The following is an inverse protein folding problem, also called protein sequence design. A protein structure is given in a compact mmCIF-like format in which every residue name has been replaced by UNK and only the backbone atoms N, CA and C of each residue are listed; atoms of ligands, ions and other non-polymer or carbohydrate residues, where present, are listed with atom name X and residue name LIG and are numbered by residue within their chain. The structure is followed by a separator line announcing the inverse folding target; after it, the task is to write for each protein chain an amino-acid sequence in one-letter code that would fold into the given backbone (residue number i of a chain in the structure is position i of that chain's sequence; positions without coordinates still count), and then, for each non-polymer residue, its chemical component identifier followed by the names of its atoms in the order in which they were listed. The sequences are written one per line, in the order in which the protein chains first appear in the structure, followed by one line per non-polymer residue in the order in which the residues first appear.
data_IF_761463026901
#
_entry.id   IF_761463026901
#
_cell.length_a   1.000
_cell.length_b   1.000
_cell.length_c   1.000
_cell.angle_alpha   90.00
_cell.angle_beta   90.00
_cell.angle_gamma   90.00
#
_symmetry.space_group_name_H-M   'P 1'
#
loop_
_entity.id
_entity.type
_entity.pdbx_description
1 polymer ?
#
# COMPACT_ATOMS: atom_id res chain seq x y z
N UNK A 1 3.76 -4.59 -68.21
CA UNK A 1 3.68 -3.64 -67.85
C UNK A 1 2.61 -2.78 -67.53
N UNK A 2 2.12 -2.95 -65.86
CA UNK A 2 0.95 -2.16 -65.13
C UNK A 2 1.62 -0.78 -64.77
N UNK A 3 0.36 0.21 -65.64
CA UNK A 3 0.52 1.72 -64.72
C UNK A 3 -0.46 2.59 -65.00
N UNK A 4 -1.95 2.47 -64.59
CA UNK A 4 -2.32 3.71 -64.16
C UNK A 4 -3.05 3.73 -62.42
N UNK A 5 -2.38 4.38 -62.41
CA UNK A 5 -2.56 5.83 -61.82
C UNK A 5 -4.03 6.14 -60.88
N UNK A 6 -3.30 6.52 -59.98
CA UNK A 6 -4.58 6.77 -58.80
C UNK A 6 -5.39 8.05 -58.93
N UNK A 7 -6.62 7.77 -58.46
CA UNK A 7 -7.75 9.48 -58.03
C UNK A 7 -9.01 8.95 -57.65
N UNK A 8 -9.71 9.71 -57.40
CA UNK A 8 -9.25 10.73 -55.94
C UNK A 8 -9.97 10.51 -54.67
N UNK A 9 -8.99 10.80 -53.73
CA UNK A 9 -9.59 10.89 -52.30
C UNK A 9 -10.53 11.63 -52.42
N UNK A 10 -11.94 11.37 -52.11
CA UNK A 10 -12.85 12.55 -51.80
C UNK A 10 -12.61 13.65 -50.50
N UNK A 11 -13.53 14.89 -50.96
CA UNK A 11 -12.80 15.70 -49.61
C UNK A 11 -13.71 15.08 -48.47
N UNK A 12 -14.48 14.18 -48.05
CA UNK A 12 -14.98 13.73 -46.87
C UNK A 12 -13.37 12.92 -46.13
N UNK A 13 -12.42 12.41 -46.57
CA UNK A 13 -11.29 11.70 -46.72
C UNK A 13 -10.18 12.95 -46.11
N UNK A 14 -10.44 14.17 -46.88
CA UNK A 14 -9.58 14.97 -45.94
C UNK A 14 -10.20 15.68 -44.35
N UNK A 15 -11.94 16.02 -44.96
CA UNK A 15 -12.01 16.25 -43.30
C UNK A 15 -12.12 15.61 -42.45
N UNK A 16 -12.24 14.29 -42.62
CA UNK A 16 -11.53 12.96 -41.34
C UNK A 16 -10.50 13.09 -40.91
N UNK A 17 -9.46 13.16 -42.37
CA UNK A 17 -7.97 13.33 -41.41
C UNK A 17 -7.67 14.69 -40.65
N UNK A 18 -8.43 15.83 -41.34
CA UNK A 18 -7.93 16.99 -40.04
C UNK A 18 -8.70 17.42 -39.22
N UNK A 19 -10.18 16.51 -39.20
CA UNK A 19 -10.54 16.78 -38.20
C UNK A 19 -9.69 15.75 -36.49
N UNK A 20 -9.12 15.02 -36.81
CA UNK A 20 -8.23 13.92 -35.74
C UNK A 20 -6.91 15.03 -35.36
N UNK A 21 -6.72 15.90 -35.97
CA UNK A 21 -5.55 16.53 -35.61
C UNK A 21 -5.59 17.93 -34.48
N UNK A 22 -6.50 17.93 -33.98
CA UNK A 22 -7.15 19.23 -32.93
C UNK A 22 -8.18 18.72 -31.81
N UNK A 23 -7.80 16.99 -31.92
CA UNK A 23 -8.47 16.54 -30.75
C UNK A 23 -7.06 16.23 -29.63
N UNK A 24 -8.28 16.42 -28.57
CA UNK A 24 -7.33 16.65 -26.96
C UNK A 24 -7.93 15.42 -26.20
N UNK A 25 -7.00 15.01 -24.93
CA UNK A 25 -7.94 14.27 -23.98
C UNK A 25 -8.97 14.51 -23.57
N UNK A 26 -9.18 15.81 -23.49
CA UNK A 26 -10.77 16.59 -22.99
C UNK A 26 -12.05 16.66 -23.74
N UNK A 27 -11.37 16.19 -24.58
CA UNK A 27 -12.68 15.95 -26.34
C UNK A 27 -13.76 15.13 -25.99
N UNK A 28 -13.56 14.07 -24.39
CA UNK A 28 -14.59 12.95 -24.21
C UNK A 28 -15.09 12.77 -22.77
N UNK A 29 -14.52 14.35 -22.39
CA UNK A 29 -14.85 14.53 -21.16
C UNK A 29 -16.40 14.91 -21.10
N UNK A 30 -17.19 14.32 -20.65
CA UNK A 30 -18.61 15.05 -20.38
C UNK A 30 -18.94 16.74 -19.72
N UNK A 31 -19.72 17.60 -20.65
CA UNK A 31 -19.99 18.80 -20.09
C UNK A 31 -20.12 19.50 -19.04
N UNK A 32 -20.53 18.67 -17.93
CA UNK A 32 -21.01 19.20 -16.67
C UNK A 32 -19.24 18.45 -15.96
N UNK A 33 -18.56 18.02 -16.33
CA UNK A 33 -17.06 17.18 -15.86
C UNK A 33 -16.35 18.62 -15.80
N UNK A 34 -16.58 19.26 -17.34
CA UNK A 34 -15.27 20.44 -17.77
C UNK A 34 -14.68 21.51 -16.60
N UNK A 35 -15.56 21.71 -16.08
CA UNK A 35 -15.70 23.30 -15.37
C UNK A 35 -14.51 22.48 -13.81
N UNK A 36 -14.08 21.18 -13.76
CA UNK A 36 -12.93 20.39 -12.63
C UNK A 36 -11.89 20.34 -13.55
N UNK A 37 -11.96 20.60 -15.15
CA UNK A 37 -10.30 19.94 -15.64
C UNK A 37 -9.56 21.68 -16.52
N UNK A 38 -8.63 20.96 -15.26
CA UNK A 38 -7.66 22.02 -15.77
C UNK A 38 -7.29 22.82 -17.00
N UNK A 39 -7.07 23.95 -17.63
CA UNK A 39 -6.22 24.29 -19.11
C UNK A 39 -5.23 23.67 -19.43
N UNK A 40 -4.43 22.94 -18.49
CA UNK A 40 -3.07 22.48 -18.80
C UNK A 40 -3.63 21.51 -19.61
N UNK A 41 -4.47 20.20 -19.14
CA UNK A 41 -4.90 19.07 -19.90
C UNK A 41 -5.09 19.50 -21.83
N UNK A 42 -5.95 20.39 -22.02
CA UNK A 42 -5.91 20.82 -23.18
C UNK A 42 -4.78 20.89 -24.34
N UNK A 43 -3.31 20.40 -24.05
CA UNK A 43 -2.40 20.23 -24.69
C UNK A 43 -1.96 19.05 -24.98
N UNK A 44 -2.82 17.75 -24.15
CA UNK A 44 -2.24 16.57 -24.94
C UNK A 44 -3.16 15.99 -25.64
N UNK A 45 -2.87 14.90 -26.19
CA UNK A 45 -4.00 14.28 -27.59
C UNK A 45 -4.55 13.55 -26.53
N UNK A 46 -5.65 12.54 -26.99
CA UNK A 46 -6.49 11.32 -26.24
C UNK A 46 -5.58 10.16 -26.34
N UNK A 47 -5.13 9.55 -24.96
CA UNK A 47 -4.67 8.40 -24.98
C UNK A 47 -5.41 7.22 -26.09
N UNK A 48 -4.44 6.68 -26.22
CA UNK A 48 -4.73 5.24 -27.29
C UNK A 48 -5.44 4.70 -26.04
N UNK A 49 -6.44 3.77 -26.68
CA UNK A 49 -7.52 2.68 -26.00
C UNK A 49 -6.62 1.81 -25.38
N UNK A 50 -5.24 1.40 -25.59
CA UNK A 50 -4.43 0.42 -25.25
C UNK A 50 -4.06 0.62 -24.09
N UNK A 51 -3.96 1.93 -23.55
CA UNK A 51 -3.49 2.17 -22.48
C UNK A 51 -4.26 2.50 -21.32
N UNK A 52 -5.78 2.96 -21.26
CA UNK A 52 -6.82 2.82 -20.76
C UNK A 52 -7.50 1.17 -20.41
N UNK A 53 -7.01 0.25 -21.59
CA UNK A 53 -7.74 -1.31 -21.58
C UNK A 53 -6.28 -1.41 -20.45
N UNK A 54 -4.79 -1.37 -20.60
CA UNK A 54 -4.10 -1.53 -19.56
C UNK A 54 -4.46 -1.36 -18.61
N UNK A 55 -4.60 0.05 -18.18
CA UNK A 55 -4.73 0.38 -16.91
C UNK A 55 -6.25 -0.24 -16.38
N UNK A 56 -7.08 -0.33 -17.12
CA UNK A 56 -8.06 -1.25 -16.71
C UNK A 56 -7.87 -2.79 -16.10
N UNK A 57 -6.91 -3.28 -16.47
CA UNK A 57 -5.97 -4.28 -16.78
C UNK A 57 -5.43 -4.85 -15.27
N UNK A 58 -4.92 -3.70 -14.96
CA UNK A 58 -3.81 -3.66 -13.95
C UNK A 58 -4.71 -3.43 -12.79
N UNK A 59 -5.67 -2.57 -12.82
CA UNK A 59 -6.46 -2.07 -11.08
C UNK A 59 -7.36 -3.23 -10.83
N UNK A 60 -7.58 -4.37 -12.10
CA UNK A 60 -8.67 -5.30 -11.71
C UNK A 60 -7.84 -6.60 -10.97
N UNK A 61 -6.65 -6.63 -11.35
CA UNK A 61 -6.02 -7.46 -10.69
C UNK A 61 -5.13 -7.06 -9.33
N UNK A 62 -5.05 -5.60 -9.50
CA UNK A 62 -4.44 -5.26 -8.15
C UNK A 62 -5.60 -5.42 -7.44
N UNK A 63 -7.08 -5.29 -7.47
CA UNK A 63 -8.18 -5.10 -6.88
C UNK A 63 -8.24 -6.88 -6.37
N UNK A 64 -8.34 -7.91 -7.38
CA UNK A 64 -8.46 -9.03 -6.63
C UNK A 64 -7.11 -9.62 -5.88
N UNK A 65 -6.17 -9.08 -5.68
CA UNK A 65 -5.06 -9.34 -4.53
C UNK A 65 -5.13 -8.51 -3.75
N UNK A 66 -5.26 -7.39 -3.23
CA UNK A 66 -5.75 -6.76 -2.56
C UNK A 66 -7.33 -7.17 -1.70
N UNK A 67 -8.13 -7.16 -2.82
CA UNK A 67 -9.53 -7.49 -1.97
C UNK A 67 -9.60 -8.81 -1.13
N UNK A 68 -8.90 -9.98 -2.00
CA UNK A 68 -9.42 -11.18 -1.65
C UNK A 68 -7.75 -11.23 -0.39
N UNK A 69 -6.41 -10.52 -0.48
CA UNK A 69 -5.44 -11.03 0.18
C UNK A 69 -5.82 -9.90 1.78
N UNK A 70 -6.37 -8.64 1.66
CA UNK A 70 -6.59 -8.34 3.13
C UNK A 70 -8.19 -8.45 3.55
N UNK A 71 -9.16 -9.05 2.99
CA UNK A 71 -9.46 -10.05 3.37
C UNK A 71 -9.43 -11.35 4.18
N UNK A 72 -8.36 -11.68 3.68
CA UNK A 72 -7.63 -13.00 4.35
C UNK A 72 -7.16 -12.57 5.59
N UNK A 73 -6.71 -11.33 5.71
CA UNK A 73 -5.69 -10.91 6.43
C UNK A 73 -6.85 -10.67 7.86
N UNK A 74 -7.67 -9.77 7.64
CA UNK A 74 -8.90 -9.83 8.35
C UNK A 74 -9.41 -10.94 8.67
N UNK A 75 -9.59 -11.45 8.18
CA UNK A 75 -10.15 -13.26 8.50
C UNK A 75 -9.35 -13.85 9.61
N UNK A 76 -8.06 -14.18 9.05
CA UNK A 76 -7.47 -14.94 9.76
C UNK A 76 -6.68 -13.97 11.26
N UNK A 77 -6.50 -13.08 11.15
CA UNK A 77 -6.40 -12.03 12.48
C UNK A 77 -7.55 -11.90 13.64
N UNK A 78 -8.42 -12.21 13.09
CA UNK A 78 -9.88 -12.17 13.50
C UNK A 78 -10.02 -13.37 14.47
N UNK A 79 -10.01 -14.49 13.10
CA UNK A 79 -10.63 -15.65 13.70
C UNK A 79 -9.89 -16.21 14.87
N UNK A 80 -8.21 -16.49 15.37
CA UNK A 80 -6.87 -17.11 15.65
C UNK A 80 -7.27 -16.49 16.82
N UNK A 81 -7.47 -17.15 18.31
CA UNK A 81 -7.18 -16.90 19.61
C UNK A 81 -5.99 -16.30 19.72
N UNK A 82 -4.94 -17.16 19.31
CA UNK A 82 -3.52 -16.34 19.23
C UNK A 82 -3.01 -15.17 18.62
N UNK A 83 -3.59 -14.86 17.90
CA UNK A 83 -3.56 -13.72 16.92
C UNK A 83 -4.80 -12.28 17.46
N UNK A 84 -5.70 -12.48 18.33
CA UNK A 84 -6.45 -11.58 18.80
C UNK A 84 -5.58 -10.68 19.68
N UNK A 85 -5.00 -9.56 19.59
CA UNK A 85 -4.39 -8.98 21.09
C UNK A 85 -4.20 -7.36 20.27
N UNK A 86 -4.59 -6.65 21.66
CA UNK A 86 -4.18 -5.05 21.09
C UNK A 86 -3.06 -4.55 20.11
N UNK A 87 -2.51 -5.31 19.87
CA UNK A 87 -0.92 -4.29 18.85
C UNK A 87 -1.88 -4.93 17.78
N UNK A 88 -2.37 -6.25 17.24
CA UNK A 88 -2.63 -6.64 16.65
C UNK A 88 -4.27 -6.15 15.63
N UNK A 89 -5.06 -5.16 16.00
CA UNK A 89 -5.81 -4.62 15.90
C UNK A 89 -5.62 -3.07 14.86
N UNK A 90 -4.24 -2.72 15.28
CA UNK A 90 -3.81 -1.58 13.95
C UNK A 90 -3.51 -2.50 12.70
N UNK A 91 -2.73 -4.16 12.47
CA UNK A 91 -3.04 -4.43 11.43
C UNK A 91 -4.13 -4.57 10.59
N UNK A 92 -5.23 -4.99 11.72
CA UNK A 92 -6.51 -5.47 11.06
C UNK A 92 -7.23 -3.56 10.34
N UNK A 93 -6.96 -2.91 11.15
CA UNK A 93 -7.16 -1.97 10.34
C UNK A 93 -6.42 -1.15 9.28
N UNK A 94 -5.31 -1.49 9.35
CA UNK A 94 -4.37 -1.16 8.00
C UNK A 94 -4.96 -2.20 7.11
N UNK A 95 -5.44 -3.52 6.82
CA UNK A 95 -5.85 -4.49 6.12
C UNK A 95 -7.10 -4.07 5.90
N UNK A 96 -8.22 -3.29 6.59
CA UNK A 96 -9.46 -2.99 6.56
C UNK A 96 -9.58 -1.73 5.23
N UNK A 97 -8.43 -1.16 5.60
CA UNK A 97 -8.46 0.62 5.18
C UNK A 97 -7.66 0.41 4.04
N UNK A 98 -7.13 -0.94 3.30
CA UNK A 98 -6.47 -1.26 2.08
C UNK A 98 -7.03 -2.58 1.10
N UNK A 99 -8.19 -2.91 1.96
CA UNK A 99 -9.19 -3.44 1.51
C UNK A 99 -10.08 -2.34 0.89
N UNK A 100 -10.43 -1.26 1.45
CA UNK A 100 -11.46 -0.39 1.54
C UNK A 100 -11.15 0.73 0.52
N UNK A 101 -9.87 0.77 -0.29
CA UNK A 101 -9.37 1.50 -0.95
C UNK A 101 -9.18 0.68 -2.36
N UNK A 102 -9.12 -0.27 -2.53
CA UNK A 102 -9.57 -1.31 -3.82
C UNK A 102 -10.92 -1.38 -4.22
N UNK A 103 -11.97 -1.69 -2.84
CA UNK A 103 -13.04 -2.47 -3.08
C UNK A 103 -13.99 -0.77 -3.34
N UNK A 104 -13.74 0.40 -3.24
CA UNK A 104 -14.09 1.76 -3.74
C UNK A 104 -13.13 2.44 -5.07
N UNK A 105 -12.06 1.98 -5.49
CA UNK A 105 -11.86 2.55 -5.87
C UNK A 105 -11.44 2.02 -7.52
N UNK A 106 -11.50 0.54 -7.57
CA UNK A 106 -11.21 -0.34 -8.57
C UNK A 106 -12.56 -0.45 -9.90
N UNK A 107 -13.71 -0.48 -9.31
CA UNK A 107 -14.72 -0.27 -10.11
C UNK A 107 -15.10 1.19 -11.05
N UNK A 108 -15.18 2.06 -10.35
CA UNK A 108 -15.13 3.11 -11.00
C UNK A 108 -13.71 3.28 -11.65
N UNK A 109 -12.83 3.14 -11.26
CA UNK A 109 -11.62 2.94 -11.91
C UNK A 109 -11.83 2.26 -13.81
N UNK A 110 -12.00 1.06 -13.37
CA UNK A 110 -12.36 0.25 -14.51
C UNK A 110 -13.44 0.40 -15.24
N UNK A 111 -14.53 1.36 -15.45
CA UNK A 111 -15.82 1.81 -15.79
C UNK A 111 -15.46 2.71 -16.63
N UNK A 112 -14.73 3.95 -15.55
CA UNK A 112 -14.07 5.22 -16.23
C UNK A 112 -12.99 5.12 -18.03
N UNK A 113 -12.44 3.91 -17.15
CA UNK A 113 -11.05 3.20 -18.48
C UNK A 113 -11.69 3.07 -19.51
N UNK A 114 -12.93 1.93 -19.32
CA UNK A 114 -13.94 1.46 -20.77
C UNK A 114 -14.56 2.32 -21.34
N UNK A 115 -14.78 3.40 -20.74
CA UNK A 115 -15.68 4.70 -21.63
C UNK A 115 -14.50 5.86 -21.78
N UNK A 116 -13.19 5.89 -21.53
CA UNK A 116 -11.97 6.57 -21.79
C UNK A 116 -12.24 7.87 -21.43
N UNK A 117 -13.10 8.13 -20.71
CA UNK A 117 -13.12 9.21 -19.77
C UNK A 117 -14.56 9.03 -18.81
N UNK A 118 -14.53 10.06 -17.44
CA UNK A 118 -15.19 10.15 -16.07
C UNK A 118 -16.16 10.14 -16.27
N UNK A 119 -17.24 9.25 -16.47
CA UNK A 119 -18.71 9.39 -16.48
C UNK A 119 -19.84 9.13 -15.37
N UNK A 120 -19.08 9.07 -14.35
CA UNK A 120 -19.92 9.15 -12.86
C UNK A 120 -20.35 10.34 -12.71
N UNK A 121 -20.40 11.33 -13.66
CA UNK A 121 -20.26 13.31 -12.68
C UNK A 121 -19.31 13.74 -11.70
N UNK A 122 -19.72 14.77 -11.33
CA UNK A 122 -18.61 16.12 -10.60
C UNK A 122 -18.80 15.06 -9.24
N UNK A 123 -19.92 14.66 -8.34
CA UNK A 123 -19.83 14.42 -7.06
C UNK A 123 -19.08 12.84 -6.78
N UNK A 124 -19.00 12.18 -8.04
CA UNK A 124 -18.99 10.63 -7.34
C UNK A 124 -17.09 10.43 -8.01
N UNK A 125 -16.46 11.89 -8.94
CA UNK A 125 -15.26 12.54 -8.85
C UNK A 125 -14.86 12.88 -7.41
N UNK A 126 -14.92 13.39 -6.70
CA UNK A 126 -14.79 13.91 -5.63
C UNK A 126 -14.60 13.11 -4.50
N UNK A 127 -16.20 12.25 -4.37
CA UNK A 127 -16.33 10.89 -3.61
C UNK A 127 -15.24 10.03 -3.71
N UNK A 128 -14.44 9.69 -5.54
CA UNK A 128 -13.34 8.82 -5.92
C UNK A 128 -11.76 9.53 -4.91
N UNK A 129 -12.03 11.14 -5.21
CA UNK A 129 -10.59 11.92 -4.76
C UNK A 129 -10.68 11.77 -3.01
N UNK A 130 -11.51 11.67 -2.71
CA UNK A 130 -11.91 12.06 -1.12
C UNK A 130 -11.57 10.47 -0.35
N UNK A 131 -12.02 9.02 -1.08
CA UNK A 131 -11.59 7.91 -0.68
C UNK A 131 -10.21 7.02 -0.66
N UNK A 132 -9.86 7.57 -2.07
CA UNK A 132 -8.30 7.44 -2.37
C UNK A 132 -7.35 7.84 -1.69
N UNK A 133 -7.50 9.50 -1.39
CA UNK A 133 -6.57 9.86 0.24
C UNK A 133 -6.81 9.39 1.26
N UNK A 134 -8.07 9.07 1.76
CA UNK A 134 -8.48 8.93 3.16
C UNK A 134 -7.63 7.03 3.41
N UNK A 135 -8.29 6.59 2.63
CA UNK A 135 -7.24 5.21 2.34
C UNK A 135 -5.81 5.10 2.77
N UNK A 136 -5.21 6.03 1.75
CA UNK A 136 -4.37 6.11 1.76
C UNK A 136 -3.27 6.98 3.81
N UNK A 137 -4.14 8.02 3.57
CA UNK A 137 -3.72 8.55 5.26
C UNK A 137 -3.83 7.93 6.35
N UNK A 138 -4.96 6.51 6.54
CA UNK A 138 -5.46 5.95 7.31
C UNK A 138 -4.04 4.53 7.08
N UNK A 139 -3.66 4.70 5.92
CA UNK A 139 -2.64 3.45 6.31
C UNK A 139 -1.38 3.52 6.70
N UNK A 140 -0.86 5.08 6.35
CA UNK A 140 0.21 5.72 6.92
C UNK A 140 0.60 6.10 8.24
N UNK A 141 -0.87 6.37 8.63
CA UNK A 141 -0.85 6.74 10.29
C UNK A 141 -1.39 5.30 11.05
N UNK A 142 -1.83 4.34 10.71
CA UNK A 142 -1.70 2.72 11.18
C UNK A 142 -0.68 2.50 11.07
N UNK A 143 0.43 2.22 10.19
CA UNK A 143 1.89 2.27 10.42
C UNK A 143 2.74 2.78 11.60
N UNK A 144 2.33 3.88 11.40
CA UNK A 144 3.23 4.57 12.50
C UNK A 144 3.09 4.44 13.52
N UNK A 145 1.36 4.24 14.21
CA UNK A 145 0.88 3.86 15.32
C UNK A 145 1.58 2.02 15.63
N UNK A 146 1.98 1.46 14.39
CA UNK A 146 2.74 -0.05 14.38
C UNK A 146 3.78 0.46 15.08
N UNK A 147 4.80 1.25 14.20
CA UNK A 147 5.80 1.86 14.41
C UNK A 147 6.06 2.16 16.05
N UNK A 148 5.60 3.54 16.82
CA UNK A 148 5.34 3.63 18.30
C UNK A 148 5.02 1.94 18.75
N UNK A 149 4.07 1.08 19.02
CA UNK A 149 3.79 0.03 19.20
C UNK A 149 5.70 -0.85 19.84
N UNK A 150 5.76 -1.03 18.13
CA UNK A 150 6.96 -1.39 18.39
C UNK A 150 8.44 -0.80 19.20
N UNK A 151 8.49 0.16 18.87
CA UNK A 151 9.37 0.92 19.91
C UNK A 151 8.70 0.76 21.21
N UNK A 152 7.72 1.02 21.89
CA UNK A 152 7.39 0.60 23.11
C UNK A 152 7.92 -0.32 23.43
N UNK A 153 7.32 -1.36 22.96
CA UNK A 153 7.92 -2.87 23.35
C UNK A 153 8.90 -3.42 22.92
N UNK A 154 9.94 -2.94 22.33
CA UNK A 154 11.54 -3.18 22.03
C UNK A 154 12.27 -2.28 22.58
N UNK A 155 12.31 -1.06 22.96
CA UNK A 155 12.96 -0.13 23.83
C UNK A 155 12.68 0.09 24.75
N UNK A 156 11.38 0.33 25.36
CA UNK A 156 11.16 0.58 26.95
C UNK A 156 10.97 -0.55 27.75
N UNK A 157 10.59 -1.98 27.31
CA UNK A 157 10.57 -3.29 27.49
C UNK A 157 9.42 -3.16 28.93
N UNK A 158 10.07 -4.00 30.13
CA UNK A 158 9.26 -3.83 31.23
C UNK A 158 8.98 -2.28 31.72
N UNK A 159 9.55 -1.36 31.30
CA UNK A 159 9.14 0.01 31.52
C UNK A 159 8.05 0.50 30.89
N UNK A 160 7.87 0.08 29.72
CA UNK A 160 6.36 0.43 28.49
C UNK A 160 5.15 -0.27 29.62
N UNK A 161 4.22 0.81 30.19
CA UNK A 161 3.11 0.39 29.95
C UNK A 161 2.42 -0.57 28.55
N UNK A 162 1.72 -1.60 28.74
CA UNK A 162 1.28 -2.86 28.13
C UNK A 162 0.06 -2.04 27.20
N UNK A 163 0.51 -2.17 25.63
CA UNK A 163 -1.04 -1.62 24.82
C UNK A 163 -2.83 -2.43 25.39
N UNK A 164 -3.19 -1.81 25.80
CA UNK A 164 -4.72 -2.68 26.22
C UNK A 164 -5.39 -2.35 24.90
N UNK A 165 -6.63 -3.24 25.11
CA UNK A 165 -7.48 -2.98 24.09
C UNK A 165 -8.37 -1.72 23.56
N UNK A 166 -8.00 -0.54 24.80
CA UNK A 166 -9.03 0.75 25.03
C UNK A 166 -8.15 1.29 24.65
N UNK A 167 -6.63 1.21 24.58
CA UNK A 167 -5.39 2.05 23.93
C UNK A 167 -5.86 1.79 22.41
N UNK A 168 -5.92 0.32 22.01
CA UNK A 168 -5.52 0.41 20.28
C UNK A 168 -7.02 0.71 19.62
N UNK A 169 -8.35 1.25 20.32
CA UNK A 169 -9.05 1.22 19.45
C UNK A 169 -9.20 3.15 19.37
N UNK A 170 -8.86 3.60 21.10
CA UNK A 170 -8.66 4.65 20.31
C UNK A 170 -7.29 5.55 19.93
N UNK A 171 -6.57 4.81 19.65
CA UNK A 171 -5.40 4.65 18.83
C UNK A 171 -5.77 4.84 17.18
N UNK A 172 -6.61 3.72 16.63
CA UNK A 172 -7.95 3.54 15.93
C UNK A 172 -8.77 4.83 14.85
N UNK A 173 -9.17 5.10 16.37
CA UNK A 173 -10.23 6.71 16.37
C UNK A 173 -9.88 7.66 16.14
N UNK A 174 -8.72 7.77 17.13
CA UNK A 174 -7.79 9.08 16.29
C UNK A 174 -7.33 8.71 15.31
N UNK A 175 -6.80 7.64 14.52
CA UNK A 175 -6.37 7.45 12.36
C UNK A 175 -7.08 8.01 12.11
N UNK A 176 -8.28 6.98 12.13
CA UNK A 176 -9.94 7.61 11.58
C UNK A 176 -10.14 9.14 11.37
N UNK A 177 -10.32 9.64 12.47
CA UNK A 177 -10.58 11.15 12.66
C UNK A 177 -9.55 12.04 12.04
N UNK A 178 -8.42 12.10 12.05
CA UNK A 178 -7.77 12.82 11.69
C UNK A 178 -7.66 12.77 10.48
N UNK A 179 -7.67 11.70 9.75
CA UNK A 179 -7.24 11.44 8.54
C UNK A 179 -8.80 12.01 7.52
N UNK A 180 -10.07 12.09 7.88
CA UNK A 180 -11.26 12.29 7.92
C UNK A 180 -11.35 14.09 7.41
N UNK A 181 -10.44 14.70 8.90
CA UNK A 181 -10.34 16.02 9.01
C UNK A 181 -9.74 16.57 7.81
N UNK A 182 -8.26 16.12 7.34
CA UNK A 182 -7.86 16.09 5.98
C UNK A 182 -8.08 16.51 4.84
N UNK A 183 -8.90 14.92 4.44
CA UNK A 183 -9.14 14.54 3.21
C UNK A 183 -10.98 15.09 2.34
N UNK A 184 -12.09 15.69 4.29
CA UNK A 184 -13.09 16.05 3.86
C UNK A 184 -12.47 17.84 3.77
N UNK A 185 -11.12 17.95 3.64
CA UNK A 185 -11.22 19.83 3.41
C UNK A 185 -11.34 20.07 2.00
N UNK A 186 -10.50 19.48 1.15
CA UNK A 186 -11.44 19.94 -0.16
C UNK A 186 -12.97 19.69 -0.50
N UNK A 187 -13.37 19.11 0.04
CA UNK A 187 -15.38 18.82 -0.59
C UNK A 187 -15.65 20.30 0.54
N UNK A 188 -14.45 21.13 0.99
CA UNK A 188 -14.96 22.49 1.97
C UNK A 188 -14.34 23.53 1.87
N UNK A 189 -13.60 23.36 0.53
CA UNK A 189 -12.93 24.22 -0.24
C UNK A 189 -11.91 24.71 0.38
N UNK A 190 -10.58 23.88 1.16
CA UNK A 190 -9.30 24.07 0.72
C UNK A 190 -8.62 23.08 -0.01
N UNK A 191 -8.53 23.36 -1.19
CA UNK A 191 -8.66 22.79 -2.42
C UNK A 191 -9.46 22.26 -2.52
N UNK A 192 -9.53 21.15 -3.72
CA UNK A 192 -10.48 20.59 -4.51
C UNK A 192 -10.63 19.18 -4.78
N UNK A 193 -11.29 18.39 -5.72
CA UNK A 193 -11.21 16.72 -5.98
C UNK A 193 -11.39 17.39 -7.42
N UNK A 194 -10.42 16.98 -8.25
CA UNK A 194 -10.32 16.87 -9.98
C UNK A 194 -10.39 15.83 -10.96
N UNK A 195 -10.48 15.56 -11.77
CA UNK A 195 -10.02 14.26 -12.57
C UNK A 195 -8.24 14.36 -12.75
N UNK A 196 -7.64 13.22 -12.59
CA UNK A 196 -6.23 13.08 -13.13
C UNK A 196 -6.06 13.33 -14.64
N UNK A 197 -4.78 13.63 -15.18
CA UNK A 197 -4.96 13.97 -16.61
C UNK A 197 -5.02 13.02 -17.48
N UNK A 198 -5.63 11.85 -17.21
CA UNK A 198 -6.54 10.70 -17.94
C UNK A 198 -7.41 10.95 -18.49
N UNK A 199 -8.37 11.26 -17.29
CA UNK A 199 -9.68 11.62 -16.94
C UNK A 199 -10.63 10.06 -16.72
N UNK A 200 -9.90 9.53 -16.35
CA UNK A 200 -10.61 8.22 -15.73
C UNK A 200 -10.42 7.94 -14.62
N UNK A 201 -9.56 8.70 -13.17
CA UNK A 201 -9.83 9.06 -12.37
C UNK A 201 -9.54 9.96 -11.41
N UNK A 202 -9.97 10.66 -10.42
CA UNK A 202 -9.82 11.66 -9.86
C UNK A 202 -8.92 11.40 -8.53
N UNK A 203 -8.08 13.03 -8.28
CA UNK A 203 -7.34 13.20 -7.20
C UNK A 203 -7.38 14.68 -6.65
N UNK A 204 -6.26 14.98 -5.94
CA UNK A 204 -6.08 16.43 -5.39
C UNK A 204 -6.07 17.37 -6.83
N UNK A 205 -6.46 18.64 -6.61
CA UNK A 205 -5.53 19.41 -7.78
C UNK A 205 -4.44 19.90 -7.55
N UNK A 206 -3.47 19.85 -7.90
CA UNK A 206 -2.12 19.71 -7.77
C UNK A 206 -1.61 20.83 -8.94
N UNK A 207 -2.90 21.35 -9.73
CA UNK A 207 -2.21 22.49 -11.24
C UNK A 207 -2.96 23.97 -10.58
N UNK A 208 -4.05 23.95 -10.11
CA UNK A 208 -4.19 25.30 -9.58
C UNK A 208 -3.05 25.89 -8.43
N UNK A 209 -2.94 26.83 -8.94
CA UNK A 209 -1.49 27.57 -8.28
C UNK A 209 -2.18 29.12 -7.43
N UNK A 210 -3.38 29.02 -6.98
CA UNK A 210 -3.87 29.80 -6.00
C UNK A 210 -3.34 29.26 -4.71
N UNK A 211 -3.31 30.34 -3.45
CA UNK A 211 -2.82 30.11 -2.29
C UNK A 211 -3.63 29.26 -1.61
N UNK A 212 -4.96 28.77 -1.51
CA UNK A 212 -5.45 27.52 -1.18
C UNK A 212 -5.41 26.46 -1.46
N UNK A 213 -5.60 26.06 -2.96
CA UNK A 213 -4.54 24.92 -3.58
C UNK A 213 -3.78 24.73 -3.16
N UNK A 214 -2.91 25.14 -3.36
CA UNK A 214 -1.60 25.25 -2.82
C UNK A 214 -0.63 24.77 -1.52
N UNK A 215 -1.57 25.60 -0.15
CA UNK A 215 -1.50 26.10 0.76
C UNK A 215 -1.88 23.90 1.48
N UNK A 216 -2.64 23.92 0.56
CA UNK A 216 -3.42 22.11 1.03
C UNK A 216 -2.64 21.11 1.16
N UNK A 217 -2.04 21.00 -0.41
CA UNK A 217 -0.63 20.10 -0.92
C UNK A 217 0.14 20.18 -0.04
N UNK A 218 0.80 21.21 0.03
CA UNK A 218 1.97 21.80 1.15
C UNK A 218 1.59 20.88 2.59
N UNK A 219 0.46 21.53 3.16
CA UNK A 219 0.28 21.56 4.80
C UNK A 219 -0.14 19.82 4.69
N UNK A 220 -0.97 19.02 3.99
CA UNK A 220 -1.26 17.59 3.38
C UNK A 220 -0.09 17.23 3.53
N UNK A 221 0.86 16.80 2.68
CA UNK A 221 1.96 16.15 2.04
C UNK A 221 2.75 16.04 3.82
N UNK A 222 2.78 17.62 3.99
CA UNK A 222 3.75 18.02 5.86
C UNK A 222 2.68 16.38 6.69
N UNK A 223 1.71 16.60 6.80
CA UNK A 223 1.00 15.70 7.65
C UNK A 223 0.98 13.93 7.59
N UNK A 224 0.51 14.06 6.40
CA UNK A 224 0.34 12.92 5.66
C UNK A 224 1.60 12.16 5.05
N UNK A 225 2.97 12.67 4.95
CA UNK A 225 3.90 11.83 4.56
C UNK A 225 5.14 12.15 5.26
N UNK A 226 5.83 13.54 5.37
CA UNK A 226 7.02 14.04 6.18
C UNK A 226 7.30 13.65 7.88
N UNK A 227 5.59 13.98 8.26
CA UNK A 227 5.47 13.72 10.08
C UNK A 227 5.60 12.64 9.88
N UNK A 228 4.99 11.46 9.44
CA UNK A 228 4.71 10.04 9.36
C UNK A 228 6.34 9.16 9.07
N UNK A 229 7.11 9.85 8.19
CA UNK A 229 8.22 9.53 7.93
C UNK A 229 9.10 10.09 8.86
N UNK A 230 9.32 11.16 9.73
CA UNK A 230 10.28 11.38 10.34
C UNK A 230 10.07 10.60 11.75
N UNK A 231 9.04 10.56 11.91
CA UNK A 231 8.52 9.97 13.32
C UNK A 231 8.74 8.70 13.59
N UNK A 232 8.53 7.90 12.44
CA UNK A 232 9.07 6.21 12.01
C UNK A 232 10.90 5.99 11.95
N UNK A 233 11.17 7.17 11.40
CA UNK A 233 13.10 6.89 11.71
C UNK A 233 13.33 7.15 13.07
N UNK A 234 12.13 7.86 13.48
CA UNK A 234 12.29 8.32 15.01
C UNK A 234 12.68 6.67 15.59
N UNK A 235 11.48 6.46 15.56
CA UNK A 235 11.20 4.82 16.52
C UNK A 235 11.76 3.95 16.07
N UNK A 236 12.06 3.63 14.41
CA UNK A 236 13.13 2.52 13.84
C UNK A 236 14.96 3.19 14.31
N UNK A 237 14.92 4.09 14.40
CA UNK A 237 16.70 4.47 15.11
C UNK A 237 16.87 3.79 16.29
N UNK A 238 15.67 4.29 17.47
CA UNK A 238 15.79 3.46 18.92
C UNK A 238 15.67 2.29 18.57
N UNK A 239 14.75 1.64 17.87
CA UNK A 239 14.58 0.56 17.64
C UNK A 239 15.74 -0.68 17.31
N UNK A 240 16.47 0.22 16.42
CA UNK A 240 18.01 -0.28 16.03
C UNK A 240 19.11 -0.35 17.11
N UNK A 241 19.25 0.63 18.00
CA UNK A 241 20.01 0.57 18.75
C UNK A 241 19.94 -0.28 20.07
N UNK A 242 18.62 -0.30 20.07
CA UNK A 242 18.26 -1.75 21.21
C UNK A 242 18.63 -3.06 20.81
N UNK A 243 18.16 -3.17 19.69
CA UNK A 243 18.37 -4.40 19.13
C UNK A 243 20.20 -4.80 18.71
N UNK A 244 20.71 -3.81 18.86
CA UNK A 244 22.46 -4.33 18.63
C UNK A 244 23.11 -4.24 20.13
N UNK A 245 22.43 -3.69 20.95
CA UNK A 245 22.44 -3.84 22.18
C UNK A 245 22.23 -5.33 23.00
N UNK A 246 21.37 -5.26 22.65
CA UNK A 246 20.74 -6.92 22.67
C UNK A 246 21.22 -8.04 22.05
N UNK A 247 21.53 -8.32 20.79
CA UNK A 247 22.62 -9.03 20.34
C UNK A 247 23.80 -8.95 20.81
N UNK A 248 23.96 -7.85 21.34
CA UNK A 248 25.95 -7.89 21.94
C UNK A 248 25.87 -8.35 23.48
N UNK A 249 24.71 -8.18 24.29
CA UNK A 249 24.20 -8.83 25.53
C UNK A 249 24.16 -10.56 25.28
N UNK A 250 23.31 -10.75 24.24
CA UNK A 250 22.94 -12.50 23.73
C UNK A 250 25.03 -12.73 23.70
N UNK A 251 25.67 -12.22 22.92
CA UNK A 251 26.93 -12.85 22.45
C UNK A 251 27.79 -12.54 23.66
N UNK A 252 27.26 -11.69 24.23
CA UNK A 252 28.57 -12.13 25.89
C UNK A 252 28.18 -13.03 26.80
N UNK A 253 26.45 -13.39 26.88
CA UNK A 253 26.15 -14.22 27.60
C UNK A 253 26.71 -15.74 27.44
N UNK A 254 26.29 -16.04 26.13
CA UNK A 254 27.28 -17.07 25.06
C UNK A 254 28.67 -17.33 25.31
N UNK A 255 29.28 -16.47 25.65
CA UNK A 255 30.49 -16.40 26.08
C UNK A 255 31.38 -16.85 27.39
N UNK A 256 30.00 -16.27 28.29
CA UNK A 256 30.46 -16.34 30.11
C UNK A 256 29.92 -17.70 30.38
N UNK A 257 28.51 -18.41 29.70
CA UNK A 257 27.96 -20.00 29.98
C UNK A 257 28.46 -20.39 28.68
N UNK A 258 29.37 -21.90 29.32
CA UNK A 258 29.83 -22.82 28.47
C UNK A 258 28.78 -23.41 28.19
N UNK A 259 27.91 -23.28 27.33
CA UNK A 259 26.41 -24.05 27.05
C UNK A 259 25.66 -23.82 26.00
N UNK A 260 25.73 -23.91 24.99
CA UNK A 260 24.74 -23.37 23.56
C UNK A 260 23.47 -23.43 23.87
N UNK A 261 22.71 -24.49 24.97
CA UNK A 261 21.77 -24.20 24.57
C UNK A 261 20.65 -23.72 26.54
N UNK A 262 20.30 -22.36 26.18
CA UNK A 262 19.24 -22.14 27.30
C UNK A 262 18.94 -20.48 26.55
N UNK A 263 18.91 -20.20 25.35
CA UNK A 263 17.66 -19.12 24.60
C UNK A 263 16.49 -18.69 26.38
N UNK A 264 17.25 -17.94 26.91
CA UNK A 264 16.11 -17.16 27.73
C UNK A 264 14.88 -17.17 27.17
N UNK A 265 13.48 -17.03 28.15
CA UNK A 265 12.21 -17.11 27.41
C UNK A 265 12.25 -15.84 27.09
N UNK A 266 12.43 -14.96 27.74
CA UNK A 266 12.36 -13.35 27.83
C UNK A 266 13.48 -12.92 26.53
N UNK A 267 14.94 -13.81 25.64
CA UNK A 267 15.33 -13.51 24.61
C UNK A 267 14.73 -14.18 23.81
N UNK A 268 13.98 -14.99 23.98
CA UNK A 268 12.79 -15.79 22.69
C UNK A 268 11.94 -14.78 22.85
N UNK A 269 11.13 -14.43 23.55
CA UNK A 269 10.04 -13.30 23.27
C UNK A 269 10.64 -12.01 22.55
N UNK A 270 11.88 -11.22 23.26
CA UNK A 270 12.47 -9.76 22.44
C UNK A 270 13.14 -10.87 20.91
N UNK A 271 13.19 -11.41 20.62
CA UNK A 271 13.40 -11.65 19.25
C UNK A 271 12.38 -12.08 18.10
N UNK A 272 11.27 -12.33 19.11
CA UNK A 272 9.92 -12.39 18.00
C UNK A 272 9.43 -11.33 17.85
N UNK A 273 9.54 -9.95 18.77
CA UNK A 273 9.31 -9.00 18.74
C UNK A 273 9.81 -8.02 17.58
N UNK A 274 11.32 -8.32 17.66
CA UNK A 274 12.15 -7.71 16.39
C UNK A 274 11.85 -8.54 15.22
N UNK A 275 11.43 -9.57 14.88
CA UNK A 275 10.72 -10.55 14.08
C UNK A 275 9.43 -9.03 13.60
N UNK A 276 8.40 -8.80 14.49
CA UNK A 276 7.35 -8.23 13.66
C UNK A 276 7.96 -6.39 13.68
N UNK A 277 8.75 -5.95 14.07
CA UNK A 277 9.10 -4.92 13.23
C UNK A 277 10.41 -5.27 12.46
N UNK A 278 10.86 -5.49 12.12
CA UNK A 278 11.37 -6.24 10.73
C UNK A 278 10.56 -6.24 9.83
N UNK A 279 9.18 -7.11 10.13
CA UNK A 279 7.89 -7.09 9.18
C UNK A 279 7.08 -5.58 8.67
N UNK A 280 6.93 -5.25 9.87
CA UNK A 280 6.58 -3.64 9.58
C UNK A 280 7.44 -2.56 9.22
N UNK A 281 8.63 -2.53 9.11
CA UNK A 281 9.29 -1.84 7.87
C UNK A 281 9.56 -1.67 6.98
N UNK A 282 9.54 -3.26 6.53
CA UNK A 282 9.13 -3.74 5.13
C UNK A 282 7.87 -3.48 4.68
N UNK A 283 7.16 -3.27 5.34
CA UNK A 283 5.48 -2.63 4.77
C UNK A 283 5.53 -0.86 4.79
N UNK A 284 5.85 -0.49 5.99
CA UNK A 284 6.56 1.36 5.68
C UNK A 284 7.29 1.02 4.50
N UNK A 285 8.05 0.60 4.09
CA UNK A 285 8.99 0.96 3.15
C UNK A 285 8.96 0.65 1.83
N UNK A 286 7.51 -0.09 1.67
CA UNK A 286 6.51 -0.20 0.48
C UNK A 286 5.76 0.82 -0.09
N UNK A 287 5.15 1.15 1.70
CA UNK A 287 4.60 2.13 1.53
C UNK A 287 4.72 3.58 0.78
N UNK A 288 6.12 3.62 1.38
CA UNK A 288 6.76 5.12 0.99
C UNK A 288 7.36 4.85 -0.41
N UNK A 289 7.61 3.75 -1.20
CA UNK A 289 7.93 3.42 -2.31
C UNK A 289 6.90 3.55 -3.16
N UNK A 290 5.36 3.36 -3.01
CA UNK A 290 4.44 3.57 -3.50
C UNK A 290 4.14 5.14 -3.91
N UNK A 291 4.05 5.47 -2.74
CA UNK A 291 3.46 6.78 -2.80
C UNK A 291 4.60 7.93 -3.05
N UNK A 292 5.71 7.65 -2.56
CA UNK A 292 6.31 9.10 -3.19
C UNK A 292 6.42 9.30 -4.82
N UNK A 293 6.28 8.55 -6.18
CA UNK A 293 6.25 9.05 -7.51
C UNK A 293 4.50 10.07 -7.45
N UNK A 294 3.78 9.63 -6.66
CA UNK A 294 2.57 10.40 -6.63
C UNK A 294 3.01 11.60 -5.42
N UNK A 295 3.34 12.08 -4.87
CA UNK A 295 3.99 12.97 -3.89
C UNK A 295 5.07 13.82 -5.30
N UNK A 296 5.68 13.32 -5.65
CA UNK A 296 6.11 13.96 -6.77
C UNK A 296 5.71 14.36 -7.85
N UNK A 297 4.40 14.23 -8.42
CA UNK A 297 3.60 14.26 -9.33
C UNK A 297 3.04 15.82 -8.83
N UNK A 298 2.66 16.07 -7.57
CA UNK A 298 1.56 16.58 -7.11
C UNK A 298 2.55 17.88 -6.61
N UNK A 299 3.73 17.80 -6.29
CA UNK A 299 4.75 18.86 -6.13
C UNK A 299 5.51 19.55 -7.51
N UNK A 300 5.82 18.80 -8.48
CA UNK A 300 5.34 18.97 -9.50
C UNK A 300 4.64 19.67 -10.07
N UNK A 301 3.58 19.43 -10.19
CA UNK A 301 2.36 20.18 -10.30
C UNK A 301 1.94 21.39 -9.64
N UNK A 302 2.31 21.65 -8.43
CA UNK A 302 2.21 22.71 -7.78
C UNK A 302 3.44 23.94 -7.99
N UNK A 303 4.58 23.29 -8.21
CA UNK A 303 5.79 23.91 -7.97
C UNK A 303 6.18 24.75 -9.52
N UNK A 304 5.62 23.80 -10.69
CA UNK A 304 5.98 24.29 -12.20
C UNK A 304 6.81 23.86 -12.14
N UNK A 305 7.41 22.44 -11.59
CA UNK A 305 9.13 21.95 -11.24
C UNK A 305 9.68 21.51 -12.55
N UNK A 306 8.66 21.11 -14.15
CA UNK A 306 8.71 20.06 -14.91
C UNK A 306 7.15 19.52 -15.71
N UNK A 307 7.19 19.72 -17.19
CA UNK A 307 5.63 18.96 -17.26
C UNK A 307 5.67 17.80 -17.01
N UNK A 308 4.44 17.64 -16.59
CA UNK A 308 4.00 16.24 -16.90
C UNK A 308 2.83 15.89 -17.21
N UNK A 309 2.99 14.71 -17.61
CA UNK A 309 1.64 14.00 -18.76
C UNK A 309 0.57 13.02 -18.36
N UNK A 310 -0.72 12.75 -18.74
CA UNK A 310 -1.68 11.89 -18.53
C UNK A 310 -1.24 10.75 -18.39
N UNK A 311 0.14 10.19 -18.96
CA UNK A 311 0.46 8.67 -18.46
C UNK A 311 1.10 8.63 -16.70
N UNK A 312 1.87 9.52 -17.10
CA UNK A 312 2.68 9.77 -16.06
C UNK A 312 1.68 10.30 -14.70
N UNK A 313 1.04 11.06 -14.97
CA UNK A 313 0.02 11.23 -13.49
C UNK A 313 -0.84 9.70 -13.33
N UNK A 314 -1.53 8.91 -13.88
CA UNK A 314 -2.55 8.22 -13.76
C UNK A 314 -1.70 6.84 -13.38
N UNK A 315 -0.24 6.64 -13.92
CA UNK A 315 0.44 5.34 -13.72
C UNK A 315 1.14 5.41 -12.28
N UNK A 316 1.24 7.11 -11.65
CA UNK A 316 2.02 7.45 -10.21
C UNK A 316 0.10 7.45 -9.37
N UNK A 317 -0.61 7.29 -10.12
CA UNK A 317 -1.54 7.24 -8.89
C UNK A 317 -2.04 5.93 -8.56
N UNK A 318 -1.79 4.79 -9.82
CA UNK A 318 -2.21 3.33 -9.89
C UNK A 318 -0.83 2.56 -8.88
N UNK A 319 -0.07 3.33 -9.10
CA UNK A 319 1.08 3.21 -7.72
C UNK A 319 1.32 3.27 -6.52
N UNK A 320 0.47 4.41 -6.54
CA UNK A 320 -0.21 4.74 -5.27
C UNK A 320 -0.88 3.72 -4.36
N UNK A 321 -2.04 3.38 -5.53
CA UNK A 321 -3.14 2.24 -5.45
C UNK A 321 -2.45 1.18 -5.47
N UNK A 322 -1.76 0.68 -5.46
CA UNK A 322 -0.40 -0.72 -5.64
C UNK A 322 0.25 -0.56 -4.17
N UNK A 323 -0.12 -0.27 -3.43
CA UNK A 323 0.40 -0.43 -1.93
C UNK A 323 -0.37 -1.07 -1.35
N UNK A 324 -1.80 -1.31 -1.56
CA UNK A 324 -2.67 -1.72 -1.20
C UNK A 324 -2.47 -3.70 -1.06
N UNK A 325 -1.09 -4.02 -1.87
CA UNK A 325 -1.36 -5.59 -2.41
C UNK A 325 -0.44 -6.21 -1.41
N UNK A 326 0.82 -5.13 -1.17
CA UNK A 326 1.85 -5.46 -0.73
C UNK A 326 1.77 -5.75 1.18
N UNK A 327 1.03 -5.44 1.56
CA UNK A 327 0.89 -6.08 2.88
C UNK A 327 0.35 -7.41 3.40
N UNK A 328 -0.92 -8.20 2.46
CA UNK A 328 -0.91 -9.71 2.97
C UNK A 328 0.08 -10.20 2.01
N UNK A 329 0.91 -9.69 1.55
CA UNK A 329 1.89 -10.59 0.51
C UNK A 329 3.09 -10.84 1.72
N UNK A 330 3.84 -9.86 2.27
CA UNK A 330 4.52 -9.60 3.19
C UNK A 330 4.29 -10.13 4.46
N UNK A 331 2.55 -10.28 5.00
CA UNK A 331 2.25 -11.36 5.96
C UNK A 331 2.64 -12.64 6.13
N UNK A 332 2.30 -12.82 4.50
CA UNK A 332 1.97 -14.23 4.68
C UNK A 332 3.84 -14.82 4.24
N UNK A 333 4.63 -14.02 3.92
CA UNK A 333 5.74 -14.59 3.78
C UNK A 333 6.65 -14.36 4.56
N UNK A 334 6.61 -13.44 5.60
CA UNK A 334 7.28 -13.00 6.65
C UNK A 334 6.77 -12.81 8.25
N UNK A 335 5.34 -12.72 8.90
CA UNK A 335 4.64 -12.48 10.00
C UNK A 335 4.49 -14.30 10.10
N UNK A 336 5.25 -13.98 11.55
CA UNK A 336 5.26 -15.92 11.28
C UNK A 336 3.95 -16.31 12.14
N UNK A 337 3.35 -16.14 13.21
CA UNK A 337 2.13 -16.11 14.03
C UNK A 337 0.78 -16.26 12.82
N UNK A 338 1.18 -15.34 11.66
CA UNK A 338 -0.11 -15.41 11.04
C UNK A 338 0.27 -16.19 9.78
N UNK A 339 1.51 -16.29 9.41
CA UNK A 339 1.78 -17.38 8.45
C UNK A 339 1.80 -19.10 9.25
N UNK A 340 1.41 -19.58 10.23
CA UNK A 340 1.50 -20.53 10.98
C UNK A 340 -0.01 -20.43 11.12
N UNK A 341 -0.86 -20.06 11.40
CA UNK A 341 -2.50 -19.85 11.16
C UNK A 341 -3.19 -19.81 9.87
N UNK A 342 -2.36 -19.30 9.12
CA UNK A 342 -2.65 -19.28 7.25
C UNK A 342 -2.46 -20.57 6.87
N UNK A 343 -1.12 -21.19 7.06
CA UNK A 343 -1.24 -22.48 6.54
C UNK A 343 -2.36 -23.71 7.59
N UNK A 344 -2.39 -23.37 8.21
CA UNK A 344 -3.03 -24.24 9.24
C UNK A 344 -4.69 -24.16 8.21
N UNK A 345 -5.11 -22.98 8.30
CA UNK A 345 -6.48 -23.00 7.78
C UNK A 345 -6.39 -22.90 6.02
N UNK A 346 -5.66 -23.10 5.43
CA UNK A 346 -5.29 -23.13 4.06
C UNK A 346 -4.28 -24.20 3.75
N UNK A 347 -4.30 -25.34 3.72
CA UNK A 347 -3.30 -25.98 4.01
C UNK A 347 -2.26 -25.91 2.44
N UNK A 348 -2.83 -25.71 1.21
CA UNK A 348 -2.99 -25.52 -0.18
C UNK A 348 -1.78 -24.35 -0.33
N UNK A 349 -1.70 -23.36 -0.11
CA UNK A 349 -0.47 -22.23 0.26
C UNK A 349 -0.02 -22.34 0.99
N UNK A 350 0.35 -23.83 1.73
CA UNK A 350 1.57 -24.33 2.67
C UNK A 350 2.65 -24.38 1.18
N UNK A 351 3.48 -24.12 1.50
CA UNK A 351 5.10 -23.97 0.94
C UNK A 351 5.32 -25.42 1.56
N UNK A 352 4.84 -26.87 0.81
CA UNK A 352 5.79 -27.79 1.24
C UNK A 352 7.27 -28.01 1.08
N UNK A 353 7.69 -27.24 1.91
CA UNK A 353 9.28 -28.42 1.78
C UNK A 353 9.16 -29.62 1.97
N UNK A 354 9.30 -30.18 1.00
CA UNK A 354 10.11 -31.37 0.84
C UNK A 354 10.82 -31.37 2.32
N UNK A 355 10.34 -32.45 2.85
CA UNK A 355 11.46 -32.86 4.25
C UNK A 355 13.20 -33.66 3.44
N UNK A 356 14.24 -33.21 2.69
CA UNK A 356 15.04 -34.32 2.72
C UNK A 356 15.10 -34.63 3.91
N UNK A 357 14.86 -36.33 3.97
CA UNK A 357 15.42 -37.05 4.46
C UNK A 357 16.80 -37.87 4.33
N UNK A 358 17.19 -36.77 5.31
CA UNK A 358 18.87 -37.17 6.07
C UNK A 358 18.75 -38.29 7.04
N UNK A 359 18.31 -39.43 5.72
CA UNK A 359 18.83 -41.19 6.68
C UNK A 359 20.58 -41.39 6.27
N UNK A 360 21.27 -40.50 7.48
CA UNK A 360 22.44 -40.53 7.21
C UNK A 360 22.69 -40.68 9.11
N UNK A 361 22.91 -42.37 8.93
CA UNK A 361 23.79 -42.89 9.46
C UNK A 361 23.74 -43.00 11.57
N UNK A 362 23.61 -43.39 12.19
CA UNK A 362 23.90 -43.84 13.89
C UNK A 362 24.12 -45.89 13.45
N UNK A 363 25.40 -46.24 13.52
CA UNK A 363 25.63 -47.32 14.07
C UNK A 363 27.17 -47.30 14.96
N UNK A 364 27.64 -47.95 15.74
CA UNK A 364 26.75 -49.41 16.45
C UNK A 364 27.43 -48.96 18.31
N UNK A 365 26.77 -49.40 19.22
CA UNK A 365 26.11 -50.99 19.17
C UNK A 365 27.01 -51.79 20.14
N UNK A 366 26.29 -52.40 21.15
CA UNK A 366 26.72 -53.10 22.02
C UNK A 366 25.53 -54.37 22.31
N UNK A 367 26.96 -56.11 22.60
CA UNK A 367 26.30 -57.07 22.45
C UNK A 367 25.56 -57.78 23.89
N UNK A 368 24.87 -58.64 24.04
CA UNK A 368 24.13 -59.62 24.60
C UNK A 368 23.54 -60.69 24.29
N UNK A 369 24.01 -61.49 24.32
CA UNK A 369 23.54 -62.99 24.56
C UNK A 369 23.22 -63.78 25.35
N UNK A 370 21.99 -64.47 24.96
CA UNK A 370 21.50 -65.64 25.84
C UNK A 370 20.06 -65.70 25.65
N UNK A 371 20.25 -66.81 24.76
CA UNK A 371 20.08 -68.20 24.40
C UNK A 371 18.79 -69.06 25.24
N UNK A 372 18.03 -70.04 24.18
CA UNK A 372 17.42 -71.24 24.21
C UNK A 372 16.54 -71.55 25.32
N UNK A 373 15.47 -71.74 25.02
CA UNK A 373 14.47 -73.08 25.63
C UNK A 373 13.42 -72.22 26.94
N UNK A 374 11.89 -73.22 26.30
CA UNK A 374 11.31 -73.54 25.96
C UNK A 374 9.96 -73.71 25.33
#
# INVERSE_FOLDING_TARGET
MSNKLIGPLGPQALTWTISVANLTVVDKVPPEMLHLVDTYWYQFPPLETKWHAALATSICLLALVSIVGNGCVIFIFSSTKSLRTPSNLMIINLAFADFMMMFTMAPPLTVNSYYETWVFGPLMCEIYGMFGSLSGCVSIWSMTMIAFDRYNVIVKGLSAKPLTYVGSVMRILFVWANSLIWTLAPLFGWNRYVPEGNMSACGTDYLSKDWISVSYIYAYSVFVYWLPLLLIIYCYTYILKAVSAHERNMREQAKKMNVASLRSSDASKTNAEIKLAKVALVTITLWFMAWTPYLVINYAGIFDTGPISPLQTIWGSVFAKANSVYNPIVYGISHPKYRAALYKRFPSLAFRKSNTNDQGSVASGVTGIDQCET
#
